data_IF_038196260350
#
_entry.id   IF_038196260350
#
_cell.length_a   1.000
_cell.length_b   1.000
_cell.length_c   1.000
_cell.angle_alpha   90.00
_cell.angle_beta   90.00
_cell.angle_gamma   90.00
#
_symmetry.space_group_name_H-M   'P 1'
#
loop_
_entity.id
_entity.type
_entity.pdbx_description
1 polymer ?
#
# COMPACT_ATOMS: atom_id res chain seq x y z
N UNK A 1 1.36 -7.81 27.80
CA UNK A 1 0.48 -7.10 27.29
C UNK A 1 0.78 -5.82 27.22
N UNK A 2 0.54 -4.93 25.94
CA UNK A 2 0.98 -3.32 26.22
C UNK A 2 0.03 -2.74 26.57
N UNK A 3 0.02 -1.94 27.62
CA UNK A 3 -1.18 -1.46 28.21
C UNK A 3 -1.52 -0.17 27.13
N UNK A 4 -3.17 0.74 27.14
CA UNK A 4 -3.94 1.25 26.55
C UNK A 4 -3.10 2.76 26.21
N UNK A 5 -2.21 3.24 27.02
CA UNK A 5 -1.08 4.37 27.46
C UNK A 5 -0.37 4.20 26.29
N UNK A 6 0.61 3.20 26.65
CA UNK A 6 1.33 3.03 25.71
C UNK A 6 1.59 2.64 23.89
N UNK A 7 0.07 2.17 24.13
CA UNK A 7 -0.28 2.07 22.51
C UNK A 7 -0.78 3.14 21.76
N UNK A 8 -1.31 4.66 22.44
CA UNK A 8 -1.69 5.81 22.44
C UNK A 8 -0.32 6.35 22.15
N UNK A 9 0.66 6.82 23.29
CA UNK A 9 2.27 7.07 22.45
C UNK A 9 2.55 6.57 21.36
N UNK A 10 2.61 5.46 21.12
CA UNK A 10 3.19 5.10 19.80
C UNK A 10 2.16 5.29 18.70
N UNK A 11 1.02 5.07 18.91
CA UNK A 11 0.00 5.84 18.17
C UNK A 11 0.23 7.45 17.65
N UNK A 12 0.75 8.02 18.88
CA UNK A 12 0.80 9.62 18.43
C UNK A 12 2.72 9.62 17.96
N UNK A 13 3.67 8.96 18.51
CA UNK A 13 4.34 9.03 17.77
C UNK A 13 4.67 8.87 16.70
N UNK A 14 3.52 7.38 15.98
CA UNK A 14 4.19 7.17 14.71
C UNK A 14 2.96 8.56 13.31
N UNK A 15 2.41 8.98 14.02
CA UNK A 15 1.41 10.14 13.32
C UNK A 15 2.58 11.58 13.37
N UNK A 16 3.36 11.93 13.98
CA UNK A 16 4.20 12.77 14.54
C UNK A 16 5.16 12.62 13.44
N UNK A 17 5.52 11.75 13.76
CA UNK A 17 7.01 11.13 11.95
C UNK A 17 6.22 10.58 11.16
N UNK A 18 5.06 11.30 10.17
CA UNK A 18 4.89 10.72 8.80
C UNK A 18 4.84 9.34 8.69
N UNK A 19 4.51 8.71 10.00
CA UNK A 19 4.33 7.37 9.66
C UNK A 19 3.16 6.43 8.30
N UNK A 20 2.22 7.27 8.47
CA UNK A 20 1.17 6.99 7.63
C UNK A 20 1.05 7.05 6.43
N UNK A 21 1.74 8.55 6.09
CA UNK A 21 2.16 9.01 5.12
C UNK A 21 3.86 8.33 4.38
N UNK A 22 4.78 7.59 4.87
CA UNK A 22 5.24 6.39 4.99
C UNK A 22 4.61 5.27 4.27
N UNK A 23 3.88 4.83 4.91
CA UNK A 23 2.89 4.09 4.84
C UNK A 23 2.42 3.39 3.49
N UNK A 24 1.62 4.80 2.93
CA UNK A 24 0.68 5.26 1.78
C UNK A 24 1.88 5.18 0.56
N UNK A 25 2.93 5.80 0.90
CA UNK A 25 3.74 5.63 -0.34
C UNK A 25 4.90 4.44 -0.40
N UNK A 26 4.90 3.72 0.47
CA UNK A 26 5.59 2.45 0.39
C UNK A 26 4.06 1.10 -0.66
N UNK A 27 3.31 1.73 0.24
CA UNK A 27 1.94 0.87 -0.80
C UNK A 27 1.95 1.25 -2.53
N UNK A 28 2.10 2.28 -2.79
CA UNK A 28 2.34 3.13 -3.88
C UNK A 28 4.02 2.74 -4.85
N UNK A 29 4.57 2.35 -3.98
CA UNK A 29 5.92 2.08 -4.54
C UNK A 29 5.61 0.81 -4.98
N UNK A 30 5.01 -0.20 -4.15
CA UNK A 30 4.98 -1.57 -4.45
C UNK A 30 4.07 -2.04 -5.43
N UNK A 31 2.68 -1.03 -5.62
CA UNK A 31 1.37 -0.95 -6.82
C UNK A 31 2.84 -0.70 -8.10
N UNK A 32 3.64 0.53 -8.43
CA UNK A 32 4.18 0.17 -9.35
C UNK A 32 5.20 -0.55 -9.43
N UNK A 33 6.15 -1.71 -8.62
CA UNK A 33 6.65 -2.39 -9.03
C UNK A 33 5.77 -3.81 -9.76
N UNK A 34 4.58 -4.17 -9.01
CA UNK A 34 3.91 -5.06 -9.34
C UNK A 34 3.08 -4.86 -10.94
N UNK A 35 3.04 -3.51 -11.50
CA UNK A 35 2.41 -2.71 -12.50
C UNK A 35 4.12 -2.89 -13.67
N UNK A 36 4.65 -2.80 -13.01
CA UNK A 36 6.29 -2.81 -13.65
C UNK A 36 6.91 -4.56 -14.01
N UNK A 37 6.65 -5.32 -13.32
CA UNK A 37 6.38 -6.73 -13.62
C UNK A 37 5.59 -6.95 -14.77
N UNK A 38 4.32 -6.87 -14.60
CA UNK A 38 3.33 -7.11 -15.66
C UNK A 38 3.66 -6.79 -16.80
N UNK A 39 4.17 -5.22 -16.99
CA UNK A 39 5.08 -4.78 -18.25
C UNK A 39 4.90 -5.62 -19.14
N UNK A 40 5.85 -6.77 -18.89
CA UNK A 40 6.80 -7.60 -19.56
C UNK A 40 5.72 -8.23 -20.02
N UNK A 41 4.54 -8.42 -19.93
CA UNK A 41 3.54 -10.16 -20.82
C UNK A 41 2.60 -9.05 -21.25
N UNK A 42 2.34 -9.34 -22.53
CA UNK A 42 1.64 -9.69 -23.51
C UNK A 42 0.17 -8.72 -23.09
N UNK A 43 -0.39 -7.96 -24.07
CA UNK A 43 -1.69 -7.41 -23.39
C UNK A 43 -2.97 -8.37 -23.77
N UNK A 44 -3.19 -8.83 -22.60
CA UNK A 44 -4.54 -9.95 -22.23
C UNK A 44 -5.57 -9.28 -21.61
N UNK A 45 -6.81 -9.80 -21.40
CA UNK A 45 -7.72 -9.45 -20.49
C UNK A 45 -7.29 -10.04 -19.23
N UNK A 46 -6.30 -11.06 -19.08
CA UNK A 46 -5.58 -11.52 -17.89
C UNK A 46 -4.55 -10.48 -17.46
N UNK A 47 -3.89 -10.07 -18.12
CA UNK A 47 -2.92 -8.78 -17.88
C UNK A 47 -3.81 -7.55 -17.25
N UNK A 48 -4.85 -7.22 -18.02
CA UNK A 48 -5.89 -6.25 -17.72
C UNK A 48 -6.40 -6.36 -16.18
N UNK A 49 -6.89 -7.71 -15.81
CA UNK A 49 -7.25 -8.41 -15.07
C UNK A 49 -6.70 -7.93 -13.49
N UNK A 50 -5.41 -8.41 -13.87
CA UNK A 50 -4.11 -8.54 -12.80
C UNK A 50 -4.19 -6.88 -12.38
N UNK A 51 -3.87 -6.07 -13.61
CA UNK A 51 -3.67 -4.54 -13.01
C UNK A 51 -4.68 -4.09 -12.65
N UNK A 52 -6.04 -3.94 -12.66
CA UNK A 52 -7.18 -3.88 -11.70
C UNK A 52 -7.06 -4.49 -10.41
N UNK A 53 -6.62 -5.54 -10.53
CA UNK A 53 -6.98 -5.99 -9.07
C UNK A 53 -5.33 -5.76 -8.05
N UNK A 54 -4.63 -5.22 -8.35
CA UNK A 54 -3.70 -4.48 -8.17
C UNK A 54 -4.03 -3.17 -7.51
N UNK A 55 -4.39 -2.33 -8.87
CA UNK A 55 -4.86 -1.17 -8.17
C UNK A 55 -6.00 -1.40 -7.13
N UNK A 56 -6.84 -2.06 -7.27
CA UNK A 56 -7.81 -2.28 -6.15
C UNK A 56 -7.45 -2.34 -4.73
N UNK A 57 -6.70 -3.45 -4.46
CA UNK A 57 -5.98 -3.66 -2.99
C UNK A 57 -5.72 -2.89 -2.50
N UNK A 58 -4.82 -1.51 -3.43
CA UNK A 58 -4.02 -0.28 -2.68
C UNK A 58 -5.04 0.51 -2.56
N UNK A 59 -6.02 0.70 -3.28
CA UNK A 59 -6.80 2.01 -3.07
C UNK A 59 -7.84 2.07 -1.91
N UNK A 60 -8.21 0.94 -1.38
CA UNK A 60 -9.09 0.10 -1.03
C UNK A 60 -10.37 0.83 0.45
N UNK A 61 -9.62 2.52 0.23
CA UNK A 61 -10.25 3.40 1.18
C UNK A 61 -10.12 4.98 0.69
N UNK A 62 -10.32 5.10 -0.47
CA UNK A 62 -10.91 6.44 -0.81
C UNK A 62 -12.72 6.07 -0.88
#
# INVERSE_FOLDING_TARGET
TASLEEINELTQFTKHHNGIEYAYRKMDDCREKAINVLSNFPDTDVKAALIAYVNYVVERNN
#
